data_IF_648397158464
#
_entry.id   IF_648397158464
#
_cell.length_a   1.000
_cell.length_b   1.000
_cell.length_c   1.000
_cell.angle_alpha   90.00
_cell.angle_beta   90.00
_cell.angle_gamma   90.00
#
_symmetry.space_group_name_H-M   'P 1'
#
loop_
_entity.id
_entity.type
_entity.pdbx_description
1 polymer ?
#
# COMPACT_ATOMS: atom_id res chain seq x y z
N UNK A 1 9.38 25.93 0.20
CA UNK A 1 9.00 25.20 1.62
C UNK A 1 8.85 24.09 0.48
N UNK A 2 9.92 22.50 0.63
CA UNK A 2 8.92 21.17 0.48
C UNK A 2 7.90 20.76 0.92
N UNK A 3 6.76 20.75 0.27
CA UNK A 3 5.49 20.09 1.41
C UNK A 3 5.88 18.67 1.74
N UNK A 4 4.75 18.80 3.24
CA UNK A 4 5.10 17.51 3.73
C UNK A 4 3.80 16.86 3.81
N UNK A 5 2.86 17.37 3.08
CA UNK A 5 1.64 17.16 2.72
C UNK A 5 1.22 15.80 1.98
N UNK A 6 0.39 14.78 2.64
CA UNK A 6 0.24 13.90 1.87
C UNK A 6 -1.03 14.28 1.23
N UNK A 7 -1.07 13.15 0.18
CA UNK A 7 -2.74 13.17 -0.62
C UNK A 7 -3.48 11.69 -0.21
N UNK A 8 -4.47 12.01 0.40
CA UNK A 8 -5.39 10.84 1.03
C UNK A 8 -6.76 10.56 0.09
N UNK A 9 -6.56 9.65 -0.71
CA UNK A 9 -7.94 9.15 -1.70
C UNK A 9 -9.07 9.08 -0.87
N UNK A 10 -9.83 9.32 -0.93
CA UNK A 10 -11.79 8.41 -0.31
C UNK A 10 -11.65 7.34 -0.30
N UNK A 11 -11.44 6.59 -1.21
CA UNK A 11 -11.56 4.77 -1.57
C UNK A 11 -13.10 5.06 -1.69
N UNK A 12 -13.97 4.13 -1.68
CA UNK A 12 -15.43 3.89 -1.99
C UNK A 12 -16.15 4.69 -0.94
N UNK A 13 -16.74 5.62 -1.03
CA UNK A 13 -17.53 6.69 -0.46
C UNK A 13 -18.43 5.68 0.31
N UNK A 14 -19.38 4.66 0.22
CA UNK A 14 -19.99 4.15 0.37
C UNK A 14 -19.66 3.05 1.87
N UNK A 15 -18.04 3.00 1.82
CA UNK A 15 -17.34 2.11 2.21
C UNK A 15 -16.73 2.84 3.82
N UNK A 16 -15.94 2.18 4.77
CA UNK A 16 -15.53 2.42 5.74
C UNK A 16 -14.12 3.68 5.40
N UNK A 17 -13.52 3.59 4.35
CA UNK A 17 -12.50 4.53 3.90
C UNK A 17 -12.92 6.36 4.53
N UNK A 18 -13.99 6.79 4.66
CA UNK A 18 -14.64 8.39 4.81
C UNK A 18 -14.51 8.28 6.67
N UNK A 19 -14.90 7.04 7.21
CA UNK A 19 -15.48 7.61 8.69
C UNK A 19 -13.79 7.16 9.37
N UNK A 20 -12.65 6.54 8.47
CA UNK A 20 -11.68 6.01 9.02
C UNK A 20 -10.67 7.55 8.85
N UNK A 21 -10.50 8.17 7.99
CA UNK A 21 -9.82 9.57 7.79
C UNK A 21 -10.35 10.33 8.70
N UNK A 22 -11.98 10.45 9.16
CA UNK A 22 -12.08 11.33 9.85
C UNK A 22 -11.62 11.05 11.32
N UNK A 23 -11.61 9.86 11.71
CA UNK A 23 -11.16 9.34 12.93
C UNK A 23 -9.45 9.87 13.22
N UNK A 24 -8.85 9.24 11.70
CA UNK A 24 -7.57 9.26 11.67
C UNK A 24 -7.29 11.09 12.39
N UNK A 25 -7.85 11.90 11.71
CA UNK A 25 -7.97 13.13 11.72
C UNK A 25 -7.80 13.87 13.26
N UNK A 26 -8.97 12.92 13.96
CA UNK A 26 -9.10 13.38 15.31
C UNK A 26 -7.74 13.02 16.08
N UNK A 27 -7.27 11.36 15.51
CA UNK A 27 -6.12 10.93 16.05
C UNK A 27 -4.65 11.84 16.07
N UNK A 28 -4.92 13.03 15.01
CA UNK A 28 -3.55 13.19 14.48
C UNK A 28 -2.48 13.72 15.55
N UNK A 29 -2.93 14.68 16.67
CA UNK A 29 -2.08 15.24 17.39
C UNK A 29 -1.88 13.91 18.74
N UNK A 30 -2.62 13.00 19.08
CA UNK A 30 -2.06 12.10 19.59
C UNK A 30 -1.22 10.64 19.09
N UNK A 31 -1.38 10.40 17.97
CA UNK A 31 -0.70 9.84 17.10
C UNK A 31 0.71 10.02 16.35
N UNK A 32 0.81 11.66 15.90
CA UNK A 32 1.55 12.10 15.35
C UNK A 32 1.59 11.90 13.90
N UNK A 33 0.39 11.84 13.64
CA UNK A 33 0.08 11.75 12.10
C UNK A 33 0.41 12.88 11.09
N UNK A 34 1.48 12.68 10.01
CA UNK A 34 1.99 13.86 9.20
C UNK A 34 0.44 14.48 8.88
N UNK A 35 0.70 15.38 7.92
CA UNK A 35 -0.54 16.66 7.54
C UNK A 35 -0.98 15.91 6.35
N UNK A 36 -2.35 15.50 5.90
CA UNK A 36 -2.95 15.08 4.72
C UNK A 36 -4.00 15.73 4.53
N UNK A 37 -3.88 15.65 3.02
CA UNK A 37 -5.16 16.10 2.13
C UNK A 37 -6.19 15.20 1.91
N UNK A 38 -7.83 15.23 1.82
CA UNK A 38 -8.82 14.14 1.88
C UNK A 38 -8.86 14.53 0.23
N UNK A 39 -8.96 13.71 -0.67
CA UNK A 39 -9.53 14.01 -2.14
C UNK A 39 -10.67 13.18 -2.11
N UNK A 40 -11.85 13.84 -2.65
CA UNK A 40 -13.32 13.37 -2.06
C UNK A 40 -14.79 14.62 -2.37
N UNK A 41 -15.33 13.94 -1.70
CA UNK A 41 -16.59 15.48 -1.82
C UNK A 41 -16.46 16.02 -0.13
N UNK A 42 -16.02 17.45 0.09
CA UNK A 42 -16.26 17.51 1.62
C UNK A 42 -17.50 17.74 2.17
N UNK A 43 -18.59 17.61 1.03
CA UNK A 43 -19.94 17.06 1.98
C UNK A 43 -20.50 15.81 2.03
N UNK A 44 -19.78 15.11 1.31
CA UNK A 44 -19.78 13.85 1.64
C UNK A 44 -19.00 13.40 3.22
N UNK A 45 -18.18 13.46 2.84
CA UNK A 45 -17.10 13.56 4.17
C UNK A 45 -18.16 14.55 5.62
N UNK A 46 -18.55 15.48 5.67
CA UNK A 46 -18.80 16.48 6.71
C UNK A 46 -20.66 15.14 6.88
N UNK A 47 -20.84 14.74 5.92
CA UNK A 47 -22.56 13.70 6.47
C UNK A 47 -21.80 12.49 7.08
N UNK A 48 -20.76 11.83 6.58
CA UNK A 48 -19.91 10.68 7.74
C UNK A 48 -19.68 11.63 8.80
N UNK A 49 -18.82 12.46 9.27
CA UNK A 49 -18.75 13.33 10.41
C UNK A 49 -19.93 12.94 11.10
N UNK A 50 -21.01 14.16 10.62
CA UNK A 50 -22.30 14.06 11.20
C UNK A 50 -23.06 12.69 11.31
N UNK A 51 -23.15 11.66 10.73
CA UNK A 51 -23.67 10.86 11.42
C UNK A 51 -22.88 9.89 11.98
N UNK A 52 -22.18 9.97 12.90
CA UNK A 52 -20.74 9.68 13.57
C UNK A 52 -21.43 10.42 14.96
N UNK A 53 -21.66 11.21 14.96
CA UNK A 53 -21.95 12.72 15.75
C UNK A 53 -20.34 12.73 16.28
N UNK A 54 -19.30 12.99 15.39
CA UNK A 54 -18.46 13.48 15.61
C UNK A 54 -18.20 14.59 15.02
N UNK A 55 -17.25 15.53 16.02
CA UNK A 55 -17.51 16.88 15.87
C UNK A 55 -15.86 16.97 15.22
N UNK A 56 -15.99 17.23 13.74
CA UNK A 56 -14.58 17.06 12.58
C UNK A 56 -14.91 18.60 12.03
N UNK A 57 -14.19 19.94 12.39
CA UNK A 57 -14.20 20.88 11.27
C UNK A 57 -13.87 20.23 10.11
N UNK A 58 -14.68 20.29 8.54
CA UNK A 58 -14.28 19.99 7.15
C UNK A 58 -14.37 21.33 6.52
N UNK A 59 -13.03 21.79 6.03
CA UNK A 59 -12.94 22.87 5.25
C UNK A 59 -12.28 21.88 3.21
N UNK A 60 -13.35 22.74 2.35
CA UNK A 60 -12.95 22.79 1.17
C UNK A 60 -11.54 24.07 0.83
N UNK A 61 -10.70 23.45 0.38
CA UNK A 61 -9.11 24.34 0.08
C UNK A 61 -8.76 23.27 -1.47
N UNK A 62 -7.91 24.78 -1.39
CA UNK A 62 -6.78 24.50 -2.55
C UNK A 62 -5.90 24.04 -1.75
N UNK A 63 -4.26 23.38 -2.40
CA UNK A 63 -3.40 22.28 -2.37
C UNK A 63 -2.30 23.16 -1.57
N UNK A 64 -2.57 24.88 -2.00
CA UNK A 64 -1.08 25.40 -1.34
C UNK A 64 -2.27 26.19 0.11
N UNK A 65 -3.46 25.18 0.48
CA UNK A 65 -4.24 25.82 2.21
C UNK A 65 -3.69 24.71 2.68
N UNK A 66 -3.87 23.34 2.33
CA UNK A 66 -4.13 22.82 2.49
C UNK A 66 -3.48 21.83 4.08
N UNK A 67 -1.86 22.69 4.10
CA UNK A 67 -1.11 21.92 5.28
C UNK A 67 -1.12 23.15 6.22
N UNK A 68 -1.59 24.48 5.65
CA UNK A 68 -1.54 25.26 6.77
C UNK A 68 -2.58 25.20 7.37
N UNK A 69 -3.88 24.74 7.40
CA UNK A 69 -5.41 24.28 8.14
C UNK A 69 -5.56 22.76 8.79
N UNK A 70 -4.52 22.28 8.51
CA UNK A 70 -4.56 20.98 9.19
C UNK A 70 -4.88 20.61 10.28
N UNK A 71 -4.21 21.34 11.40
CA UNK A 71 -4.23 21.82 13.02
C UNK A 71 -5.50 22.26 13.59
N UNK A 72 -6.64 22.36 12.33
CA UNK A 72 -8.05 23.64 12.75
C UNK A 72 -8.87 22.21 11.87
N UNK A 73 -8.39 21.94 10.85
CA UNK A 73 -9.77 21.21 9.98
C UNK A 73 -9.30 19.95 9.24
N UNK A 74 -10.21 19.45 8.88
CA UNK A 74 -9.62 17.96 7.62
C UNK A 74 -9.84 18.80 6.17
N UNK A 75 -8.50 19.77 5.72
CA UNK A 75 -8.35 20.00 3.83
C UNK A 75 -9.23 18.95 3.37
N UNK A 76 -10.10 19.66 2.27
CA UNK A 76 -10.85 18.94 1.33
C UNK A 76 -10.44 19.03 -0.15
N UNK A 77 -9.52 18.45 -1.16
CA UNK A 77 -9.57 18.95 -2.30
C UNK A 77 -10.73 18.31 -2.90
N UNK A 78 -11.44 19.69 -3.82
CA UNK A 78 -12.90 18.53 -4.16
C UNK A 78 -12.53 18.30 -5.36
N UNK A 79 -13.02 16.87 -5.60
CA UNK A 79 -12.72 15.64 -6.86
C UNK A 79 -13.98 16.02 -7.48
N UNK A 80 -13.66 16.67 -8.71
CA UNK A 80 -15.40 16.38 -10.26
C UNK A 80 -15.94 14.53 -9.67
N UNK A 81 -16.90 14.66 -9.71
CA UNK A 81 -17.68 13.57 -9.62
C UNK A 81 -17.58 12.95 -8.14
N UNK A 82 -16.93 13.31 -7.40
CA UNK A 82 -16.92 13.03 -6.11
C UNK A 82 -18.48 13.33 -5.34
N UNK A 83 -19.33 12.58 -4.90
CA UNK A 83 -20.44 12.90 -3.96
C UNK A 83 -20.79 12.16 -2.90
N UNK A 84 -22.07 12.79 -2.26
CA UNK A 84 -22.18 11.60 -1.07
C UNK A 84 -22.29 10.38 -1.26
N UNK A 85 -22.36 9.68 -0.24
CA UNK A 85 -22.76 7.81 -0.54
C UNK A 85 -23.45 7.42 0.65
N UNK A 86 -24.39 6.87 0.53
CA UNK A 86 -25.29 6.06 1.83
C UNK A 86 -23.98 4.92 2.15
N UNK A 87 -23.46 4.63 3.52
CA UNK A 87 -22.95 4.24 4.30
C UNK A 87 -23.23 2.64 3.95
N UNK A 88 -22.45 1.34 3.58
CA UNK A 88 -22.56 0.32 3.12
C UNK A 88 -23.13 0.05 2.00
N UNK A 89 -24.12 0.95 1.03
CA UNK A 89 -24.57 0.93 -0.08
C UNK A 89 -23.55 1.22 -1.26
N UNK A 90 -22.95 0.47 -1.69
CA UNK A 90 -22.11 0.44 -2.94
C UNK A 90 -23.20 0.85 -3.97
N UNK A 91 -22.27 1.96 -4.77
CA UNK A 91 -23.20 2.48 -6.27
C UNK A 91 -22.15 2.78 -7.49
N UNK A 92 -21.98 2.08 -8.41
CA UNK A 92 -21.32 2.46 -9.31
C UNK A 92 -21.50 3.71 -10.25
N UNK A 93 -22.21 4.43 -10.01
CA UNK A 93 -22.47 6.13 -9.99
C UNK A 93 -20.99 7.04 -9.40
N UNK A 94 -20.58 6.33 -8.23
CA UNK A 94 -20.12 6.81 -7.50
C UNK A 94 -18.00 7.02 -8.19
N UNK A 95 -18.30 5.68 -9.18
CA UNK A 95 -16.43 5.39 -9.75
C UNK A 95 -16.14 5.92 -10.19
N UNK A 96 -16.75 6.96 -11.24
CA UNK A 96 -15.94 8.49 -11.33
C UNK A 96 -15.33 9.12 -10.98
N UNK A 97 -15.74 9.58 -9.16
CA UNK A 97 -15.36 10.20 -8.30
C UNK A 97 -14.52 9.42 -7.31
N UNK A 98 -14.19 7.98 -7.43
CA UNK A 98 -13.24 7.13 -6.86
C UNK A 98 -11.89 7.35 -7.80
N UNK A 99 -12.13 7.04 -9.33
CA UNK A 99 -11.31 7.13 -10.24
C UNK A 99 -10.26 8.69 -10.56
N UNK A 100 -11.14 9.64 -10.31
CA UNK A 100 -11.10 11.16 -10.39
C UNK A 100 -9.90 11.63 -9.18
N UNK A 101 -10.25 10.50 -8.00
CA UNK A 101 -9.33 10.99 -6.63
C UNK A 101 -7.84 10.37 -6.96
N UNK A 102 -7.98 9.27 -7.22
CA UNK A 102 -6.61 8.55 -7.60
C UNK A 102 -6.37 9.05 -8.50
N UNK A 103 -6.70 9.71 -9.50
CA UNK A 103 -5.60 9.94 -10.91
C UNK A 103 -5.20 11.87 -10.17
N UNK A 104 -6.22 12.25 -9.88
CA UNK A 104 -5.55 13.64 -8.74
C UNK A 104 -4.47 13.36 -7.56
N UNK A 105 -4.66 12.29 -7.47
CA UNK A 105 -3.60 11.65 -6.19
C UNK A 105 -2.34 11.49 -6.54
N UNK A 106 -2.36 10.66 -7.34
CA UNK A 106 -1.03 10.60 -8.46
C UNK A 106 -0.44 11.70 -8.71
N UNK A 107 -1.35 12.68 -9.86
CA UNK A 107 -0.94 14.01 -9.97
C UNK A 107 -0.29 14.91 -9.11
N UNK A 108 -0.95 15.21 -8.00
CA UNK A 108 -0.66 16.34 -6.89
C UNK A 108 1.07 15.48 -6.15
N UNK A 109 0.98 13.97 -6.24
CA UNK A 109 2.36 13.81 -6.12
C UNK A 109 3.42 13.91 -7.20
N UNK A 110 3.32 13.75 -8.46
CA UNK A 110 3.47 14.24 -9.46
C UNK A 110 4.56 15.91 -9.66
N UNK A 111 3.64 16.41 -9.07
CA UNK A 111 3.56 18.20 -9.13
C UNK A 111 4.63 18.18 -8.14
N UNK A 112 4.37 17.44 -7.28
CA UNK A 112 5.46 18.23 -6.15
C UNK A 112 4.11 18.89 -5.09
N UNK A 113 2.88 18.74 -5.17
CA UNK A 113 2.12 19.50 -4.28
C UNK A 113 1.64 18.59 -2.99
N UNK A 114 1.82 16.97 -2.76
CA UNK A 114 1.99 16.13 -2.35
C UNK A 114 3.13 15.20 -2.03
N UNK A 115 3.74 14.37 -1.05
CA UNK A 115 5.01 14.19 -0.93
C UNK A 115 4.45 12.67 -0.84
N UNK A 116 3.36 12.38 -0.71
CA UNK A 116 3.13 10.95 -0.66
C UNK A 116 1.71 10.40 -1.29
N UNK A 117 1.02 9.41 -1.49
CA UNK A 117 -0.09 9.33 -1.69
C UNK A 117 -0.73 7.65 -0.94
N UNK A 118 -2.19 8.01 -0.16
CA UNK A 118 -2.22 7.39 0.72
C UNK A 118 -3.51 7.02 0.15
N UNK A 119 -3.86 5.78 -0.01
CA UNK A 119 -5.66 5.22 -0.43
C UNK A 119 -6.35 4.52 0.79
N UNK A 120 -7.18 5.11 0.50
CA UNK A 120 -8.63 4.65 1.47
C UNK A 120 -9.20 2.89 0.52
N UNK A 121 -9.64 2.02 1.01
CA UNK A 121 -9.84 0.83 0.42
C UNK A 121 -11.15 1.30 -1.02
N UNK A 122 -11.12 0.43 -1.88
CA UNK A 122 -11.79 0.29 -3.19
C UNK A 122 -12.49 -0.73 -3.32
N UNK A 123 -13.67 -0.89 -4.05
CA UNK A 123 -14.33 -2.07 -4.14
C UNK A 123 -14.78 -2.17 -6.11
N UNK A 124 -13.28 -3.08 -6.08
CA UNK A 124 -13.21 -3.60 -7.69
C UNK A 124 -14.47 -3.89 -8.65
N UNK A 125 -15.97 -4.33 -7.84
CA UNK A 125 -17.08 -4.77 -8.16
C UNK A 125 -16.99 -3.32 -8.92
N UNK A 126 -17.43 -2.46 -8.06
CA UNK A 126 -18.11 -0.92 -8.75
C UNK A 126 -17.32 -0.42 -9.78
N UNK A 127 -15.96 -0.54 -9.77
CA UNK A 127 -15.37 0.46 -10.73
C UNK A 127 -15.42 -0.70 -11.64
N UNK A 128 -15.78 -2.14 -12.31
CA UNK A 128 -15.88 -2.97 -13.25
C UNK A 128 -17.28 -2.50 -13.95
N UNK A 129 -18.23 -2.44 -12.85
CA UNK A 129 -19.63 -2.50 -12.96
C UNK A 129 -19.89 -0.94 -14.25
N UNK A 130 -18.78 0.15 -13.81
CA UNK A 130 -18.61 1.50 -14.49
C UNK A 130 -17.91 1.18 -16.10
N UNK A 131 -17.25 -0.25 -16.16
CA UNK A 131 -16.55 -0.22 -17.20
C UNK A 131 -14.78 0.09 -17.24
N UNK A 132 -14.59 0.12 -15.67
CA UNK A 132 -12.87 -0.55 -15.52
C UNK A 132 -12.41 -1.44 -15.92
N UNK A 133 -11.24 -1.33 -16.86
CA UNK A 133 -10.51 -2.45 -17.73
C UNK A 133 -9.33 -3.07 -16.33
N UNK A 134 -9.09 -2.24 -15.49
CA UNK A 134 -7.77 -2.60 -15.09
C UNK A 134 -7.97 -3.69 -14.01
N UNK A 135 -7.17 -5.07 -13.91
CA UNK A 135 -7.39 -6.25 -12.93
C UNK A 135 -7.18 -5.38 -11.52
N UNK A 136 -6.42 -3.96 -11.19
CA UNK A 136 -6.82 -3.78 -9.76
C UNK A 136 -5.84 -2.32 -9.60
N UNK A 137 -6.13 -1.95 -8.01
CA UNK A 137 -5.85 -0.75 -7.88
C UNK A 137 -4.12 -0.32 -8.28
N UNK A 138 -3.38 -1.52 -8.01
CA UNK A 138 -1.89 -1.51 -8.19
C UNK A 138 -1.16 -1.13 -9.65
N UNK A 139 -2.21 -2.19 -10.37
CA UNK A 139 -2.26 -2.17 -12.14
C UNK A 139 -2.33 -0.78 -12.58
N UNK A 140 -3.76 0.09 -11.95
CA UNK A 140 -4.19 1.55 -12.61
C UNK A 140 -3.00 2.24 -12.19
N UNK A 141 -2.46 2.13 -10.71
CA UNK A 141 -1.44 3.39 -10.42
C UNK A 141 -0.04 2.83 -11.13
N UNK A 142 0.79 1.97 -11.62
CA UNK A 142 1.48 1.56 -12.47
C UNK A 142 0.74 2.39 -13.92
N UNK A 143 -0.09 2.05 -14.47
CA UNK A 143 -0.26 2.71 -15.75
C UNK A 143 -0.15 3.95 -15.55
N UNK A 144 -0.76 4.78 -14.70
CA UNK A 144 -0.52 5.98 -14.27
C UNK A 144 0.43 6.52 -14.67
N UNK A 145 0.90 6.04 -13.87
CA UNK A 145 2.84 6.48 -13.66
C UNK A 145 3.28 5.91 -15.34
N UNK A 146 3.02 5.36 -16.03
CA UNK A 146 2.71 5.47 -17.35
C UNK A 146 3.04 6.09 -18.34
N UNK A 147 1.37 6.97 -17.88
CA UNK A 147 1.13 8.15 -18.92
C UNK A 147 2.16 9.24 -19.21
N UNK A 148 2.22 9.82 -20.76
CA UNK A 148 2.86 10.89 -21.18
C UNK A 148 4.49 10.24 -21.80
N UNK A 149 3.84 8.93 -21.97
CA UNK A 149 5.22 8.44 -22.85
C UNK A 149 6.57 7.82 -22.18
N UNK A 150 5.95 7.39 -20.54
CA UNK A 150 7.27 6.67 -19.93
C UNK A 150 7.12 5.29 -19.89
N UNK A 151 8.03 4.06 -19.53
CA UNK A 151 7.96 3.23 -18.81
C UNK A 151 7.06 3.04 -18.09
N UNK A 152 5.92 2.07 -18.35
CA UNK A 152 5.33 1.74 -17.06
C UNK A 152 6.01 0.51 -16.12
N UNK A 153 5.99 1.21 -14.67
CA UNK A 153 7.01 0.29 -13.73
C UNK A 153 5.62 -0.96 -13.95
N UNK A 154 7.03 -1.70 -13.15
CA UNK A 154 6.83 -3.00 -12.37
C UNK A 154 6.12 -2.91 -11.16
N UNK A 155 4.99 -2.63 -10.66
CA UNK A 155 4.71 -2.45 -9.08
C UNK A 155 4.72 -4.21 -8.47
N UNK A 156 5.52 -3.97 -7.41
CA UNK A 156 5.57 -4.90 -6.27
C UNK A 156 5.01 -4.74 -5.14
N UNK A 157 3.64 -5.33 -4.81
CA UNK A 157 3.14 -5.11 -3.22
C UNK A 157 4.38 -5.98 -2.02
N UNK A 158 3.93 -4.85 -1.12
CA UNK A 158 4.58 -5.47 0.60
C UNK A 158 3.53 -5.61 0.99
N UNK A 159 3.34 -6.04 2.29
CA UNK A 159 2.63 -5.82 3.22
C UNK A 159 3.62 -5.45 4.34
N UNK A 160 3.62 -4.26 4.94
CA UNK A 160 4.60 -3.66 6.36
C UNK A 160 3.90 -3.64 7.52
N UNK A 161 4.65 -3.83 8.52
CA UNK A 161 4.57 -3.50 9.88
C UNK A 161 6.10 -3.37 10.65
N UNK A 162 6.02 -2.59 11.73
CA UNK A 162 7.59 -2.76 12.66
C UNK A 162 8.26 -3.85 13.06
N UNK A 163 7.53 -4.90 13.05
CA UNK A 163 7.74 -6.62 13.47
C UNK A 163 7.79 -7.23 12.10
N UNK A 164 7.82 -6.82 10.89
CA UNK A 164 7.61 -8.02 9.64
C UNK A 164 7.27 -6.99 8.63
N UNK A 165 8.16 -6.98 7.42
CA UNK A 165 7.68 -6.96 6.23
C UNK A 165 7.86 -7.91 4.70
N UNK A 166 7.06 -8.69 4.62
CA UNK A 166 6.50 -9.28 3.59
C UNK A 166 5.68 -9.25 2.26
N UNK A 167 7.02 -9.67 1.22
CA UNK A 167 6.88 -9.06 -0.57
C UNK A 167 6.21 -10.78 -1.18
N UNK A 168 4.78 -11.17 -1.75
CA UNK A 168 4.59 -11.99 -2.33
C UNK A 168 5.66 -11.79 -3.86
N UNK A 169 5.86 -13.06 -4.43
CA UNK A 169 6.53 -12.79 -5.69
C UNK A 169 5.78 -13.22 -6.90
N UNK A 170 4.60 -14.24 -6.39
CA UNK A 170 3.22 -13.97 -7.07
C UNK A 170 1.60 -13.73 -6.04
N UNK A 171 0.94 -12.82 -7.05
CA UNK A 171 0.06 -12.69 -6.17
C UNK A 171 -1.56 -12.99 -6.12
N UNK A 172 -2.37 -12.55 -6.34
CA UNK A 172 -3.28 -12.69 -6.50
C UNK A 172 -3.97 -13.49 -7.91
N UNK A 173 -3.38 -15.31 -7.79
CA UNK A 173 -3.71 -16.18 -8.56
C UNK A 173 -3.32 -17.39 -7.99
N UNK A 174 -4.17 -18.71 -8.81
CA UNK A 174 -4.82 -19.74 -8.04
C UNK A 174 -3.41 -20.39 -7.78
N UNK A 175 -3.61 -21.52 -6.63
CA UNK A 175 -2.17 -21.81 -6.04
C UNK A 175 -1.89 -22.58 -7.06
N UNK A 176 -2.28 -23.74 -7.56
CA UNK A 176 -2.30 -24.29 -8.91
C UNK A 176 -1.63 -23.61 -9.82
N UNK A 177 -1.30 -22.57 -10.47
CA UNK A 177 -0.50 -21.53 -11.06
C UNK A 177 0.38 -21.07 -10.91
N UNK A 178 0.66 -20.94 -9.53
CA UNK A 178 2.11 -21.03 -8.93
C UNK A 178 3.44 -21.06 -9.46
N UNK A 179 3.56 -22.39 -9.14
CA UNK A 179 4.82 -22.85 -9.93
C UNK A 179 4.55 -22.93 -11.55
N UNK A 180 4.18 -22.89 -11.93
CA UNK A 180 4.28 -22.36 -13.62
C UNK A 180 4.36 -20.96 -13.91
N UNK A 181 4.03 -19.64 -12.97
CA UNK A 181 4.38 -18.55 -12.72
C UNK A 181 5.94 -18.08 -12.30
N UNK A 182 6.31 -18.77 -11.65
CA UNK A 182 7.58 -18.79 -11.01
C UNK A 182 8.59 -18.76 -11.77
N UNK A 183 9.33 -17.70 -12.20
CA UNK A 183 10.87 -17.66 -12.83
C UNK A 183 12.04 -16.87 -11.62
N UNK A 184 13.04 -17.36 -12.51
CA UNK A 184 13.84 -16.99 -11.54
C UNK A 184 14.50 -15.33 -11.87
N UNK A 185 13.80 -15.01 -13.31
CA UNK A 185 13.79 -13.59 -13.90
C UNK A 185 12.83 -12.72 -13.13
N UNK A 186 11.59 -13.32 -12.61
CA UNK A 186 10.76 -12.92 -12.29
C UNK A 186 11.02 -12.36 -10.56
N UNK A 187 11.91 -13.54 -9.43
CA UNK A 187 12.42 -12.90 -8.48
C UNK A 187 13.26 -12.12 -8.15
N UNK A 188 14.01 -12.37 -9.37
CA UNK A 188 15.58 -11.09 -9.02
C UNK A 188 14.79 -9.86 -9.57
N UNK A 189 14.10 -9.35 -10.45
CA UNK A 189 13.42 -8.41 -10.87
C UNK A 189 12.91 -8.13 -9.13
N UNK A 190 11.76 -8.96 -8.86
CA UNK A 190 11.06 -8.74 -7.86
C UNK A 190 11.95 -8.12 -6.72
N UNK A 191 13.01 -9.06 -6.17
CA UNK A 191 14.11 -8.15 -5.50
C UNK A 191 15.10 -7.79 -5.57
N UNK A 192 15.28 -7.25 -7.06
CA UNK A 192 15.82 -5.38 -7.60
C UNK A 192 15.08 -4.74 -6.92
N UNK A 193 13.50 -4.71 -6.81
CA UNK A 193 13.02 -3.60 -6.87
C UNK A 193 12.49 -3.42 -5.62
N UNK A 194 12.72 -4.20 -4.58
CA UNK A 194 12.71 -4.52 -3.36
C UNK A 194 13.82 -3.51 -2.43
N UNK A 195 14.74 -4.16 -2.93
CA UNK A 195 16.19 -4.32 -2.25
C UNK A 195 16.31 -2.80 -2.65
N UNK A 196 16.05 -1.57 -3.97
CA UNK A 196 16.17 -0.22 -4.51
C UNK A 196 14.81 0.39 -3.37
N UNK A 197 14.06 0.14 -3.57
CA UNK A 197 12.74 0.52 -2.55
C UNK A 197 13.48 0.53 -1.13
N UNK A 198 13.42 -0.03 -0.26
CA UNK A 198 14.14 -0.38 1.20
C UNK A 198 15.13 0.75 1.31
N UNK A 199 15.91 0.54 0.30
CA UNK A 199 17.34 2.01 0.15
C UNK A 199 16.74 3.12 0.41
N UNK A 200 16.08 3.52 -1.25
CA UNK A 200 15.64 4.89 -1.06
C UNK A 200 14.32 5.45 -0.21
N UNK A 201 13.35 4.30 0.09
CA UNK A 201 12.53 4.93 0.70
C UNK A 201 12.34 4.51 2.21
N UNK A 202 13.17 3.65 2.74
CA UNK A 202 13.29 3.45 4.14
C UNK A 202 14.28 3.57 4.93
N UNK A 203 15.17 3.72 4.03
CA UNK A 203 16.56 4.50 4.79
C UNK A 203 17.34 3.36 4.67
N UNK A 204 17.17 1.63 4.43
CA UNK A 204 18.27 0.89 4.97
C UNK A 204 19.04 0.46 3.64
N UNK A 205 20.04 1.22 3.47
CA UNK A 205 21.18 1.48 3.04
C UNK A 205 21.39 -0.21 2.09
N UNK A 206 21.93 -0.91 3.15
CA UNK A 206 22.19 -2.68 2.85
C UNK A 206 20.68 -3.47 3.16
N UNK A 207 19.58 -3.70 2.58
CA UNK A 207 18.63 -4.55 2.94
C UNK A 207 19.31 -5.76 2.65
N UNK A 208 18.56 -6.44 3.71
CA UNK A 208 18.91 -8.02 3.63
C UNK A 208 17.79 -8.63 3.20
N UNK A 209 17.51 -9.66 2.71
CA UNK A 209 16.25 -10.03 1.93
C UNK A 209 16.47 -11.62 2.15
N UNK A 210 15.26 -12.18 2.88
CA UNK A 210 14.86 -13.74 2.95
C UNK A 210 14.63 -14.02 2.25
N UNK A 211 14.68 -14.72 1.24
CA UNK A 211 13.65 -15.85 0.30
C UNK A 211 13.02 -16.96 0.58
N UNK A 212 11.92 -17.61 0.99
CA UNK A 212 11.02 -18.67 0.90
C UNK A 212 11.89 -19.40 -0.22
N UNK A 213 11.51 -20.93 0.45
CA UNK A 213 11.05 -21.72 -1.18
C UNK A 213 9.94 -21.86 -1.30
N UNK A 214 9.64 -22.49 -2.62
CA UNK A 214 8.29 -22.60 -3.29
C UNK A 214 7.73 -24.02 -2.38
N UNK A 215 8.64 -24.84 -2.02
CA UNK A 215 8.11 -26.44 -1.15
C UNK A 215 8.20 -26.33 -0.06
N UNK A 216 7.42 -26.88 0.71
CA UNK A 216 8.18 -27.39 2.40
C UNK A 216 9.34 -27.74 2.18
N UNK A 217 10.30 -27.59 3.31
CA UNK A 217 11.26 -27.45 3.59
C UNK A 217 12.70 -27.12 2.63
N UNK A 218 11.97 -25.82 1.65
CA UNK A 218 12.98 -25.59 0.22
C UNK A 218 13.00 -26.52 -0.49
N UNK A 219 12.07 -28.15 -0.42
CA UNK A 219 12.48 -28.77 -1.48
C UNK A 219 13.37 -30.34 -0.81
N UNK A 220 13.82 -30.20 0.39
CA UNK A 220 14.79 -31.13 0.74
C UNK A 220 15.88 -31.49 0.01
N UNK A 221 16.24 -31.23 -0.71
CA UNK A 221 17.06 -31.19 -1.87
C UNK A 221 16.70 -32.09 -2.71
N UNK A 222 15.70 -31.72 -3.05
CA UNK A 222 14.81 -31.65 -4.35
C UNK A 222 13.70 -33.31 -4.33
N UNK A 223 13.73 -33.69 -3.15
CA UNK A 223 13.01 -34.72 -2.83
C UNK A 223 11.29 -34.05 -2.08
N UNK A 224 11.13 -32.81 -2.09
CA UNK A 224 9.74 -32.30 -1.90
C UNK A 224 9.22 -31.58 -2.88
N UNK A 225 10.06 -31.61 -4.51
CA UNK A 225 9.62 -30.39 -5.53
C UNK A 225 11.21 -30.15 -5.92
N UNK A 226 11.74 -29.94 -7.39
CA UNK A 226 12.68 -29.19 -7.44
C UNK A 226 12.79 -27.85 -7.77
N UNK A 227 11.89 -27.17 -7.73
CA UNK A 227 11.77 -25.44 -8.15
C UNK A 227 12.10 -24.87 -6.94
N UNK A 228 12.77 -24.92 -5.96
CA UNK A 228 13.57 -24.39 -5.06
C UNK A 228 15.22 -24.45 -5.54
N UNK A 229 15.68 -25.34 -6.31
CA UNK A 229 17.23 -25.48 -6.64
C UNK A 229 17.31 -24.95 -8.09
N UNK A 230 16.12 -25.33 -8.70
CA UNK A 230 16.05 -24.93 -9.88
C UNK A 230 15.61 -23.69 -10.74
N UNK A 231 15.08 -22.93 -9.16
CA UNK A 231 14.15 -21.49 -9.71
C UNK A 231 15.05 -19.91 -8.74
N UNK A 232 14.81 -20.23 -7.57
CA UNK A 232 14.65 -19.60 -6.39
C UNK A 232 16.12 -19.61 -6.03
N UNK A 233 17.01 -21.08 -5.78
CA UNK A 233 18.76 -20.68 -5.39
C UNK A 233 19.42 -20.00 -6.34
N UNK A 234 18.77 -20.32 -7.51
CA UNK A 234 19.73 -19.60 -9.09
C UNK A 234 19.32 -17.80 -8.86
N UNK A 235 17.82 -17.47 -8.54
CA UNK A 235 17.46 -16.24 -8.22
C UNK A 235 18.38 -15.82 -6.81
N UNK A 236 18.77 -16.13 -6.36
CA UNK A 236 19.73 -15.50 -4.60
C UNK A 236 20.69 -15.51 -5.08
N UNK A 237 21.38 -16.41 -5.82
CA UNK A 237 22.49 -16.38 -6.67
C UNK A 237 23.16 -15.38 -7.47
N UNK A 238 22.27 -14.91 -8.38
CA UNK A 238 21.52 -13.66 -8.89
C UNK A 238 21.88 -12.34 -8.58
N UNK A 239 20.73 -12.25 -7.48
CA UNK A 239 20.77 -10.98 -6.66
C UNK A 239 22.23 -11.16 -5.58
N UNK A 240 22.65 -12.06 -5.13
CA UNK A 240 23.52 -11.74 -4.73
C UNK A 240 24.75 -11.43 -5.39
N UNK A 241 25.04 -11.58 -6.80
CA UNK A 241 25.94 -11.06 -7.73
C UNK A 241 25.88 -9.46 -7.96
N UNK A 242 24.69 -9.04 -8.17
CA UNK A 242 23.88 -7.75 -8.17
C UNK A 242 24.75 -7.07 -6.53
N UNK A 243 25.24 -7.83 -5.95
CA UNK A 243 25.48 -7.07 -5.00
C UNK A 243 23.89 -6.88 -3.42
N UNK A 244 22.96 -7.60 -4.02
CA UNK A 244 21.83 -7.29 -2.63
C UNK A 244 22.12 -8.55 -1.89
N UNK A 245 21.82 -8.36 -0.56
CA UNK A 245 22.35 -8.77 0.81
C UNK A 245 20.92 -9.76 0.56
N UNK A 246 21.31 -10.74 -0.68
CA UNK A 246 20.04 -11.84 -0.16
C UNK A 246 20.42 -13.50 0.13
N UNK A 247 19.68 -14.04 0.65
CA UNK A 247 19.84 -15.15 1.30
C UNK A 247 18.50 -16.07 1.20
N UNK A 248 18.50 -17.21 1.31
CA UNK A 248 17.82 -18.72 1.20
C UNK A 248 17.75 -19.62 0.00
N UNK A 249 17.17 -20.47 -0.55
CA UNK A 249 15.45 -20.56 -0.22
C UNK A 249 15.97 -21.03 1.21
N UNK A 250 14.83 -20.86 2.29
CA UNK A 250 14.35 -21.18 3.15
C UNK A 250 13.49 -21.87 3.71
N UNK A 251 12.93 -22.72 4.12
CA UNK A 251 11.81 -23.25 4.74
C UNK A 251 10.84 -22.41 5.01
N UNK A 252 9.47 -21.77 4.65
CA UNK A 252 9.03 -20.68 4.84
C UNK A 252 8.44 -20.97 6.29
N UNK A 253 8.28 -21.89 7.26
CA UNK A 253 7.62 -22.33 8.52
C UNK A 253 8.76 -21.88 9.74
N UNK A 254 10.05 -21.58 9.20
CA UNK A 254 11.28 -21.62 9.82
C UNK A 254 12.16 -19.91 10.02
N UNK A 255 10.98 -19.49 8.75
CA UNK A 255 11.40 -17.54 8.58
C UNK A 255 10.78 -17.04 9.34
N UNK A 256 9.91 -17.15 10.40
CA UNK A 256 8.64 -15.97 10.55
C UNK A 256 8.45 -15.93 11.91
N UNK A 257 9.28 -16.72 12.91
CA UNK A 257 9.35 -16.55 14.09
C UNK A 257 10.67 -15.15 14.90
N UNK A 258 10.47 -15.21 15.84
CA UNK A 258 11.06 -13.67 16.32
C UNK A 258 12.64 -13.21 16.06
N UNK A 259 13.23 -14.22 16.34
CA UNK A 259 14.45 -14.69 16.09
C UNK A 259 15.29 -14.94 14.94
N UNK A 260 14.29 -15.57 13.77
CA UNK A 260 14.40 -15.45 12.81
C UNK A 260 14.46 -14.04 11.55
N UNK A 261 13.21 -13.35 11.84
CA UNK A 261 12.51 -11.96 11.29
C UNK A 261 13.72 -10.93 11.96
N UNK A 262 14.48 -11.54 13.48
CA UNK A 262 15.76 -10.29 13.21
C UNK A 262 17.18 -10.10 12.47
N UNK A 263 17.41 -11.04 11.90
CA UNK A 263 18.27 -11.86 10.73
C UNK A 263 17.93 -10.78 9.74
N UNK A 264 16.83 -10.48 9.28
CA UNK A 264 16.73 -9.59 7.70
C UNK A 264 15.60 -8.56 7.58
N UNK A 265 15.65 -7.64 6.76
CA UNK A 265 14.48 -6.96 6.67
C UNK A 265 13.29 -7.07 5.76
N UNK A 266 13.20 -7.82 5.30
CA UNK A 266 12.05 -8.50 4.50
C UNK A 266 12.20 -9.74 3.78
N UNK A 267 11.35 -10.55 3.97
CA UNK A 267 10.73 -11.62 3.55
C UNK A 267 10.23 -11.68 2.13
N UNK A 268 10.75 -12.56 0.49
CA UNK A 268 10.20 -12.77 -0.36
C UNK A 268 9.86 -14.06 0.45
N UNK A 269 8.10 -14.12 -0.58
CA UNK A 269 7.79 -15.62 -0.09
C UNK A 269 6.97 -15.51 -2.04
N UNK A 270 7.20 -17.05 -2.23
CA UNK A 270 6.79 -17.32 -3.15
C UNK A 270 5.66 -17.24 -3.96
N UNK A 271 4.59 -17.28 -3.01
CA UNK A 271 3.27 -16.58 -3.10
C UNK A 271 2.67 -16.17 -2.06
N UNK A 272 1.38 -15.64 -2.24
CA UNK A 272 0.56 -14.92 -1.39
C UNK A 272 0.13 -15.18 -0.02
N UNK A 273 -0.42 -16.60 0.14
CA UNK A 273 -0.60 -17.23 1.64
C UNK A 273 0.68 -16.97 2.35
N UNK A 274 1.66 -17.63 2.01
CA UNK A 274 3.23 -17.87 2.72
C UNK A 274 3.37 -16.22 3.00
N UNK A 275 3.45 -15.32 2.30
CA UNK A 275 3.93 -14.58 2.85
C UNK A 275 2.83 -13.26 4.25
N UNK A 276 1.45 -13.54 3.36
CA UNK A 276 0.47 -12.73 4.35
C UNK A 276 -0.12 -13.55 5.43
N UNK A 277 -0.25 -15.09 5.51
CA UNK A 277 -0.78 -15.42 6.80
C UNK A 277 0.28 -14.95 8.19
N UNK A 278 1.78 -15.29 7.58
CA UNK A 278 2.56 -14.70 8.74
C UNK A 278 2.28 -13.31 9.63
N UNK A 279 2.20 -12.44 8.40
CA UNK A 279 2.18 -11.05 8.90
C UNK A 279 0.93 -10.65 9.00
N UNK A 280 -0.33 -11.09 8.86
CA UNK A 280 -1.35 -11.42 9.40
C UNK A 280 -1.64 -11.62 11.19
N UNK A 281 -1.09 -12.67 11.18
CA UNK A 281 -1.05 -12.99 12.73
C UNK A 281 -0.10 -12.41 13.76
N UNK A 282 0.58 -11.45 13.20
CA UNK A 282 1.88 -10.61 14.03
C UNK A 282 0.91 -9.24 13.92
N UNK A 283 0.54 -8.87 12.74
CA UNK A 283 0.34 -7.17 12.81
C UNK A 283 -1.12 -6.97 11.72
N UNK A 284 -2.24 -8.14 12.55
CA UNK A 284 -3.17 -7.86 11.74
C UNK A 284 -4.26 -6.72 11.72
N UNK A 285 -4.05 -5.67 12.71
CA UNK A 285 -4.72 -4.52 12.71
C UNK A 285 -3.76 -3.31 12.17
N UNK A 286 -3.09 -3.39 11.95
CA UNK A 286 -1.41 -2.42 11.74
C UNK A 286 -0.61 -2.74 10.57
N UNK A 287 -0.93 -3.66 10.10
CA UNK A 287 -0.49 -3.93 8.89
C UNK A 287 -0.95 -3.13 7.72
N UNK A 288 0.55 -2.57 6.77
CA UNK A 288 0.36 -1.25 5.66
C UNK A 288 0.41 -1.93 4.23
N UNK A 289 -0.42 -1.83 3.10
CA UNK A 289 0.30 -2.26 2.04
C UNK A 289 0.87 -1.35 1.28
N UNK A 290 1.92 -1.55 0.57
CA UNK A 290 2.85 -0.45 0.21
C UNK A 290 3.06 -1.25 -1.30
N UNK A 291 3.15 0.02 -2.23
CA UNK A 291 3.27 -0.26 -3.72
C UNK A 291 4.97 0.24 -3.86
N UNK A 292 5.68 -0.74 -4.14
CA UNK A 292 7.20 -0.52 -4.31
C UNK A 292 7.06 -0.50 -6.19
N UNK A 293 8.22 -0.05 -6.77
CA UNK A 293 8.98 0.02 -7.63
C UNK A 293 7.90 1.12 -8.83
N UNK A 294 6.90 2.23 -7.98
CA UNK A 294 6.27 3.05 -8.20
C UNK A 294 7.44 4.33 -8.04
N UNK A 295 7.29 5.14 -9.44
CA UNK A 295 7.82 6.54 -9.05
C UNK A 295 7.60 7.44 -8.09
N UNK A 296 6.46 7.35 -7.30
CA UNK A 296 5.89 8.06 -5.73
C UNK A 296 5.70 6.85 -5.12
N UNK A 297 5.46 7.24 -3.76
CA UNK A 297 5.44 6.44 -2.78
C UNK A 297 4.07 6.70 -2.86
N UNK A 298 3.21 5.34 -2.71
CA UNK A 298 2.10 5.08 -2.52
C UNK A 298 2.22 3.73 -1.48
N UNK A 299 1.13 4.16 -0.21
CA UNK A 299 0.45 3.39 0.91
C UNK A 299 -0.97 3.40 1.26
N UNK A 300 -1.18 1.95 1.89
CA UNK A 300 -2.89 1.82 1.98
C UNK A 300 -3.03 0.94 3.14
N UNK A 301 -4.06 0.98 3.69
CA UNK A 301 -5.05 0.18 4.77
C UNK A 301 -4.75 -1.45 4.18
N UNK A 302 -4.91 -2.15 5.21
CA UNK A 302 -4.42 -3.97 4.59
C UNK A 302 -5.56 -4.55 4.51
N UNK A 303 -6.99 -3.76 4.75
CA UNK A 303 -8.21 -3.96 4.65
C UNK A 303 -9.07 -3.59 3.50
N UNK A 304 -10.21 -3.95 3.16
CA UNK A 304 -11.14 -3.89 2.44
C UNK A 304 -12.07 -2.53 2.68
N UNK A 305 -13.09 -2.64 1.99
CA UNK A 305 -14.27 -1.46 2.42
C UNK A 305 -15.02 -1.64 3.43
N UNK A 306 -15.43 -2.79 3.53
CA UNK A 306 -15.92 -3.13 5.19
C UNK A 306 -17.13 -2.75 5.04
N UNK A 307 -18.01 -2.90 3.87
CA UNK A 307 -19.15 -2.17 3.66
C UNK A 307 -20.51 -2.35 4.90
N UNK A 308 -20.11 -3.57 5.11
CA UNK A 308 -21.13 -4.48 6.65
C UNK A 308 -21.19 -3.68 7.82
N UNK A 309 -20.06 -3.06 7.91
CA UNK A 309 -19.82 -2.08 9.38
C UNK A 309 -20.01 -0.63 8.46
N UNK A 310 -19.68 0.11 7.68
CA UNK A 310 -19.74 1.18 7.32
C UNK A 310 -20.56 2.37 8.00
N UNK A 311 -20.30 3.38 8.31
CA UNK A 311 -21.50 4.07 9.21
C UNK A 311 -22.01 3.73 10.73
N UNK A 312 -21.55 2.82 10.68
CA UNK A 312 -21.58 2.30 12.29
C UNK A 312 -20.45 2.50 13.37
N UNK A 313 -19.56 3.45 13.30
CA UNK A 313 -18.47 3.85 13.63
C UNK A 313 -17.56 3.16 14.79
N UNK A 314 -18.01 1.50 13.94
CA UNK A 314 -17.62 0.29 14.70
C UNK A 314 -15.84 0.05 13.88
N UNK A 315 -15.28 0.98 12.59
CA UNK A 315 -14.08 0.59 11.75
C UNK A 315 -13.28 1.00 13.02
N UNK A 316 -11.98 0.35 13.08
CA UNK A 316 -10.77 0.68 13.08
C UNK A 316 -9.57 1.60 12.22
N UNK A 317 -9.19 3.23 13.12
CA UNK A 317 -8.48 3.69 12.27
C UNK A 317 -7.02 2.77 12.58
N UNK A 318 -6.59 2.26 12.98
CA UNK A 318 -5.36 1.62 13.23
C UNK A 318 -4.25 1.82 11.86
N UNK A 319 -5.21 0.70 11.00
CA UNK A 319 -4.33 0.77 9.67
C UNK A 319 -4.59 1.75 8.94
N UNK A 320 -4.89 2.31 8.65
CA UNK A 320 -5.29 4.01 8.65
C UNK A 320 -3.94 4.80 8.93
N UNK A 321 -4.20 4.88 10.25
CA UNK A 321 -3.10 5.63 10.81
C UNK A 321 -1.62 5.11 10.76
N UNK A 322 -1.32 3.53 10.98
CA UNK A 322 -0.19 3.29 9.81
C UNK A 322 0.36 3.82 8.70
N UNK A 323 -0.76 4.03 7.87
CA UNK A 323 -0.29 3.82 6.49
C UNK A 323 0.38 5.56 5.95
N UNK A 324 -0.41 6.23 6.65
CA UNK A 324 -0.04 7.66 7.03
C UNK A 324 1.17 7.94 7.57
N UNK A 325 1.34 7.36 8.88
CA UNK A 325 2.62 7.38 9.50
C UNK A 325 4.33 6.79 8.63
N UNK A 326 3.84 5.23 7.77
CA UNK A 326 4.82 5.02 6.95
C UNK A 326 4.87 5.78 5.90
N UNK A 327 3.42 6.83 5.38
CA UNK A 327 4.19 7.50 3.92
C UNK A 327 4.65 8.41 4.44
N UNK A 328 4.88 9.50 5.45
CA UNK A 328 5.27 10.23 6.02
C UNK A 328 6.74 10.40 6.41
N UNK A 329 7.50 8.61 7.01
CA UNK A 329 8.42 8.13 7.25
C UNK A 329 9.11 7.81 5.51
N UNK A 330 8.46 7.66 4.62
CA UNK A 330 8.96 7.04 3.60
C UNK A 330 9.48 7.70 2.70
N UNK A 331 8.51 9.24 2.55
CA UNK A 331 8.46 10.33 2.12
C UNK A 331 10.22 11.38 2.81
N UNK A 332 9.97 11.39 4.33
CA UNK A 332 11.23 11.87 4.87
C UNK A 332 12.88 10.91 4.11
N UNK A 333 12.38 9.59 4.03
CA UNK A 333 13.79 8.92 3.92
C UNK A 333 14.25 9.27 2.57
N UNK A 334 13.56 9.17 1.52
CA UNK A 334 13.80 9.41 0.45
C UNK A 334 14.10 11.20 -0.14
N UNK A 335 13.64 11.76 1.02
CA UNK A 335 14.16 13.17 0.71
C UNK A 335 15.59 13.68 1.29
N UNK A 336 16.29 12.77 2.12
CA UNK A 336 17.52 12.21 2.86
C UNK A 336 18.40 12.16 2.11
N UNK A 337 17.93 11.00 0.77
CA UNK A 337 18.81 11.07 0.41
C UNK A 337 19.59 11.46 -0.87
N UNK A 338 18.45 12.27 -0.94
CA UNK A 338 18.05 13.64 -2.61
C UNK A 338 19.11 14.82 -2.05
N UNK A 339 19.82 14.94 -1.01
CA UNK A 339 20.10 15.81 -0.21
C UNK A 339 22.07 15.81 -0.25
#
# INVERSE_FOLDING_TARGET
>A
MRNHLLALTQGDPAGVGPELSVMAWLLRKQQHLPAFAYLGSAIGLQAVADRLGLPVPIRSVDWDQAEAIFDEAVPVIEIAGARPATPGKPDPANAAGVIAAIEAGVAAVNDGWAAALVTNPIAKSVLYAAGFSHPGHTEFLAELAGRGGKTVPQPVMMIWSEGLAVVPVTIHVPLAAVPALLTTELIVATGRIVAADLARRFGITRPRLALSGLNPHAGEGGALGREDDAVVAPAVAELRALGIEASGPYPADTMFHERARAGYDVALAMYHDQALIPIKTIAFDEGVNVTLGLPFIRTSPDHGTAFDIAGKGIARPDSLCAALKLAGRMAEAERKQRK
#
